data_IF_207906379998
#
_entry.id   IF_207906379998
#
_cell.length_a   1.000
_cell.length_b   1.000
_cell.length_c   1.000
_cell.angle_alpha   90.00
_cell.angle_beta   90.00
_cell.angle_gamma   90.00
#
_symmetry.space_group_name_H-M   'P 1'
#
loop_
_entity.id
_entity.type
_entity.pdbx_description
1 polymer ?
#
# COMPACT_ATOMS: atom_id res chain seq x y z
N UNK A 1 -52.09 -16.58 21.62
CA UNK A 1 -50.73 -17.05 21.88
C UNK A 1 -49.85 -16.33 21.63
N UNK A 2 -49.33 -15.39 22.62
CA UNK A 2 -48.24 -15.23 23.50
C UNK A 2 -46.96 -16.16 22.96
N UNK A 3 -46.53 -15.51 22.95
CA UNK A 3 -45.20 -14.53 23.22
C UNK A 3 -43.85 -14.38 22.49
N UNK A 4 -42.86 -13.35 23.07
CA UNK A 4 -43.06 -11.83 23.96
C UNK A 4 -41.69 -11.42 23.31
N UNK A 5 -41.81 -9.97 23.66
CA UNK A 5 -40.73 -9.19 23.55
C UNK A 5 -39.48 -9.18 23.73
N UNK A 6 -38.91 -7.64 22.64
CA UNK A 6 -37.81 -7.19 23.13
C UNK A 6 -37.93 -6.03 24.82
N UNK A 7 -36.70 -5.36 25.07
CA UNK A 7 -35.87 -4.78 24.18
C UNK A 7 -34.29 -4.48 25.29
N UNK A 8 -33.55 -3.90 24.54
CA UNK A 8 -32.64 -2.45 25.02
C UNK A 8 -31.23 -2.75 25.79
N UNK A 9 -30.30 -1.56 25.30
CA UNK A 9 -29.18 -1.13 26.38
C UNK A 9 -28.07 -1.97 25.35
N UNK A 10 -26.82 -1.37 25.95
CA UNK A 10 -26.61 0.34 26.23
C UNK A 10 -25.18 0.74 25.67
N UNK A 11 -24.94 1.95 25.53
CA UNK A 11 -23.31 2.63 25.12
C UNK A 11 -22.50 2.40 26.05
N UNK A 12 -21.62 2.19 25.81
CA UNK A 12 -20.29 2.49 27.03
C UNK A 12 -18.97 2.96 26.16
N UNK A 13 -19.46 4.48 26.55
CA UNK A 13 -18.09 5.56 25.94
C UNK A 13 -16.61 4.93 26.54
N UNK A 14 -15.86 4.79 26.27
CA UNK A 14 -14.23 5.41 27.43
C UNK A 14 -13.41 5.17 26.50
N UNK A 15 -12.93 6.58 26.24
CA UNK A 15 -11.79 7.01 26.08
C UNK A 15 -10.61 6.09 27.14
N UNK A 16 -9.71 6.04 27.49
CA UNK A 16 -8.93 5.72 28.07
C UNK A 16 -7.53 6.28 27.26
N UNK A 17 -7.27 7.42 26.73
CA UNK A 17 -5.65 8.29 26.46
C UNK A 17 -4.52 7.40 27.93
N UNK A 18 -3.95 6.51 26.99
CA UNK A 18 -2.35 6.29 28.40
C UNK A 18 -1.86 8.19 27.85
N UNK A 19 -1.41 8.99 28.81
CA UNK A 19 -0.60 9.65 28.96
C UNK A 19 1.03 8.76 29.06
N UNK A 20 2.18 9.25 28.30
CA UNK A 20 3.59 9.06 28.76
C UNK A 20 3.81 10.62 29.10
N UNK A 21 3.53 11.46 30.19
CA UNK A 21 4.75 11.94 30.73
C UNK A 21 5.95 11.95 31.33
N UNK A 22 7.09 12.02 30.61
CA UNK A 22 8.31 11.81 30.92
C UNK A 22 8.79 13.40 30.53
N UNK A 23 8.41 14.22 31.06
CA UNK A 23 9.20 15.34 31.15
C UNK A 23 10.92 15.48 31.11
N UNK A 24 12.05 15.26 30.33
CA UNK A 24 13.28 15.58 30.86
C UNK A 24 13.56 16.82 30.25
N UNK A 25 14.07 18.03 31.45
CA UNK A 25 13.73 19.07 31.18
C UNK A 25 15.74 18.98 31.27
N UNK A 26 16.10 19.58 30.13
CA UNK A 26 17.49 20.25 29.60
C UNK A 26 17.58 21.30 28.42
N UNK A 27 17.20 22.07 29.29
CA UNK A 27 17.77 23.82 28.49
C UNK A 27 18.95 24.06 28.18
N UNK A 28 18.99 23.74 26.41
CA UNK A 28 20.71 24.54 26.02
C UNK A 28 19.95 25.43 24.91
N UNK A 29 20.16 26.84 24.60
CA UNK A 29 19.68 27.82 23.86
C UNK A 29 20.78 27.47 22.76
N UNK A 30 20.54 26.74 21.47
CA UNK A 30 20.89 27.09 19.86
C UNK A 30 19.86 27.97 19.36
N UNK A 31 20.37 28.85 18.91
CA UNK A 31 19.55 29.31 17.81
C UNK A 31 19.65 28.88 16.70
N UNK A 32 18.34 28.83 15.99
CA UNK A 32 18.57 29.11 14.68
C UNK A 32 16.93 28.47 13.88
N UNK A 33 15.62 29.32 13.86
CA UNK A 33 14.62 28.98 12.81
C UNK A 33 14.66 28.59 11.66
N UNK A 34 13.93 27.11 11.94
CA UNK A 34 13.21 26.60 10.47
C UNK A 34 11.67 25.88 10.86
N UNK A 35 10.81 26.27 11.13
CA UNK A 35 9.72 25.20 11.24
C UNK A 35 9.76 24.47 10.33
N UNK A 36 9.81 22.96 10.18
CA UNK A 36 9.53 21.81 9.26
C UNK A 36 8.26 21.73 9.41
N UNK A 37 7.78 22.56 8.76
CA UNK A 37 5.94 22.12 8.37
C UNK A 37 6.18 20.80 8.57
N UNK A 38 4.62 20.05 9.25
CA UNK A 38 4.29 18.85 9.32
C UNK A 38 4.55 18.78 7.58
N UNK A 39 5.15 17.56 7.29
CA UNK A 39 4.40 17.31 5.62
C UNK A 39 3.02 16.45 5.68
N UNK A 40 2.59 17.16 4.56
CA UNK A 40 0.87 16.66 4.53
C UNK A 40 1.03 15.54 4.41
N UNK A 41 0.05 14.62 5.13
CA UNK A 41 -0.01 13.62 4.91
C UNK A 41 -0.43 13.33 3.66
N UNK A 42 -1.16 14.14 2.38
CA UNK A 42 -1.20 14.25 0.75
C UNK A 42 0.08 13.85 0.01
N UNK A 43 0.96 14.41 0.64
CA UNK A 43 2.77 13.74 0.05
C UNK A 43 3.06 12.68 0.44
N UNK A 44 2.76 11.64 1.25
CA UNK A 44 3.39 10.72 2.26
C UNK A 44 3.23 9.82 0.91
N UNK A 45 1.55 9.22 -0.01
CA UNK A 45 1.46 8.56 -0.69
C UNK A 45 2.02 8.54 -2.11
N UNK A 46 2.00 9.57 -3.07
CA UNK A 46 2.60 9.68 -4.15
C UNK A 46 4.45 9.82 -3.81
N UNK A 47 5.00 9.84 -3.05
CA UNK A 47 6.09 9.53 -2.77
C UNK A 47 6.84 8.37 -2.21
N UNK A 48 6.33 8.01 -1.48
CA UNK A 48 6.02 5.80 -1.25
C UNK A 48 5.74 5.32 -2.61
N UNK A 49 4.69 6.00 -3.90
CA UNK A 49 4.41 4.82 -5.04
C UNK A 49 5.93 5.50 -5.84
N UNK A 50 6.33 6.88 -5.67
CA UNK A 50 7.80 7.24 -6.41
C UNK A 50 8.74 6.29 -6.21
N UNK A 51 9.11 5.88 -4.62
CA UNK A 51 9.84 5.49 -4.45
C UNK A 51 10.00 3.79 -4.96
N UNK A 52 8.70 3.13 -4.39
CA UNK A 52 8.09 1.91 -5.64
C UNK A 52 8.80 1.49 -6.92
N UNK A 53 8.06 2.92 -7.89
CA UNK A 53 8.19 2.47 -9.41
C UNK A 53 9.94 3.21 -9.61
N UNK A 54 10.69 3.81 -8.91
CA UNK A 54 12.33 3.73 -8.76
C UNK A 54 13.01 2.48 -8.71
N UNK A 55 12.17 0.97 -7.66
CA UNK A 55 13.09 -0.34 -7.75
C UNK A 55 12.63 -1.40 -8.83
N UNK A 56 11.58 -0.87 -9.69
CA UNK A 56 11.50 -1.27 -11.19
C UNK A 56 11.68 -1.04 -12.21
N UNK A 57 12.35 -1.41 -12.96
CA UNK A 57 12.95 -0.80 -14.46
C UNK A 57 11.43 -0.05 -15.30
N UNK A 58 11.85 0.36 -16.06
CA UNK A 58 10.31 0.81 -17.05
C UNK A 58 10.17 -0.55 -17.83
N UNK A 59 11.41 -1.18 -18.60
CA UNK A 59 10.66 -2.30 -18.98
C UNK A 59 10.38 -3.00 -18.55
N UNK A 60 10.47 -3.83 -17.17
CA UNK A 60 9.95 -4.38 -16.27
C UNK A 60 8.18 -3.93 -15.77
N UNK A 61 8.43 -2.71 -15.58
CA UNK A 61 6.81 -1.97 -15.61
C UNK A 61 6.36 -2.05 -16.40
N UNK A 62 6.60 -1.70 -17.72
CA UNK A 62 5.92 -2.08 -18.94
C UNK A 62 5.01 -3.26 -19.22
N UNK A 63 6.29 -4.49 -18.78
CA UNK A 63 5.57 -5.61 -19.12
C UNK A 63 4.55 -6.13 -17.93
N UNK A 64 5.03 -5.80 -16.69
CA UNK A 64 3.74 -6.03 -15.42
C UNK A 64 2.39 -5.51 -15.94
N UNK A 65 2.00 -4.48 -16.35
CA UNK A 65 1.44 -3.57 -16.77
C UNK A 65 0.47 -4.27 -17.58
N UNK A 66 1.29 -4.58 -18.73
CA UNK A 66 0.88 -5.52 -20.18
C UNK A 66 -0.16 -6.80 -19.36
N UNK A 67 0.92 -7.56 -18.35
CA UNK A 67 0.34 -8.84 -18.29
C UNK A 67 -0.45 -8.58 -16.85
N UNK A 68 -0.79 -7.30 -16.38
CA UNK A 68 -1.98 -7.57 -15.37
C UNK A 68 -3.28 -6.95 -16.22
N UNK A 69 -3.16 -5.70 -17.25
CA UNK A 69 -3.93 -4.84 -17.33
C UNK A 69 -4.49 -5.40 -18.59
N UNK A 70 -3.46 -5.98 -19.91
CA UNK A 70 -3.71 -6.31 -21.11
C UNK A 70 -3.94 -7.83 -21.34
N UNK A 71 -3.84 -8.16 -22.13
CA UNK A 71 -3.94 -9.66 -22.96
C UNK A 71 -2.73 -10.59 -22.86
N UNK A 72 -1.56 -9.78 -22.54
CA UNK A 72 -0.13 -10.57 -22.61
C UNK A 72 -0.31 -12.01 -21.21
N UNK A 73 0.86 -12.77 -21.82
CA UNK A 73 0.36 -13.97 -20.66
C UNK A 73 1.83 -14.60 -20.56
N UNK A 74 2.47 -13.66 -20.72
CA UNK A 74 4.39 -14.16 -20.22
C UNK A 74 5.14 -13.09 -19.65
N UNK A 75 6.20 -13.44 -18.54
CA UNK A 75 6.87 -12.13 -18.04
C UNK A 75 8.76 -13.19 -18.05
N UNK A 76 9.16 -12.54 -18.50
CA UNK A 76 11.21 -13.31 -18.24
C UNK A 76 11.19 -13.04 -16.73
N UNK A 77 12.27 -14.04 -16.55
CA UNK A 77 13.24 -14.09 -15.54
C UNK A 77 13.69 -12.99 -15.28
N UNK A 78 14.35 -12.16 -15.77
CA UNK A 78 14.79 -10.30 -15.43
C UNK A 78 13.20 -9.89 -14.40
N UNK A 79 12.18 -9.72 -15.18
CA UNK A 79 11.09 -8.98 -14.90
C UNK A 79 10.48 -9.44 -13.32
N UNK A 80 10.71 -10.48 -13.33
CA UNK A 80 10.38 -11.08 -12.21
C UNK A 80 11.56 -11.15 -11.37
N UNK A 81 12.46 -11.00 -10.96
CA UNK A 81 13.87 -10.78 -10.44
C UNK A 81 13.60 -8.57 -9.97
N UNK A 82 12.62 -8.03 -10.45
CA UNK A 82 13.02 -6.73 -10.19
C UNK A 82 11.64 -6.69 -9.01
N UNK A 83 10.40 -7.29 -9.99
CA UNK A 83 9.29 -7.49 -9.22
C UNK A 83 8.85 -8.16 -7.83
N UNK A 84 9.98 -9.40 -8.00
CA UNK A 84 10.13 -9.90 -6.35
C UNK A 84 11.19 -8.72 -5.50
N UNK A 85 11.83 -8.50 -6.28
CA UNK A 85 13.25 -7.69 -5.66
C UNK A 85 12.30 -6.00 -4.99
N UNK A 86 11.71 -5.54 -5.45
CA UNK A 86 10.68 -4.25 -4.97
C UNK A 86 10.13 -4.97 -3.70
N UNK A 87 9.65 -6.13 -3.66
CA UNK A 87 8.60 -6.19 -2.23
C UNK A 87 7.43 -6.20 -2.38
N UNK A 88 7.09 -7.43 -1.94
CA UNK A 88 5.02 -7.29 -2.07
C UNK A 88 4.40 -6.16 -1.74
N UNK A 89 4.44 -4.92 -1.08
CA UNK A 89 3.98 -4.12 -0.42
C UNK A 89 4.01 -3.19 -1.58
N UNK A 90 5.57 -2.88 -2.44
CA UNK A 90 5.06 -1.74 -3.38
C UNK A 90 4.76 -2.02 -4.52
N UNK A 91 4.69 -3.52 -4.80
CA UNK A 91 4.45 -4.22 -6.23
C UNK A 91 2.51 -3.90 -5.81
N UNK A 92 2.31 -4.60 -5.07
CA UNK A 92 0.38 -4.23 -4.45
C UNK A 92 0.60 -2.43 -4.49
N UNK A 93 1.00 -2.12 -4.27
CA UNK A 93 0.47 -0.69 -3.97
C UNK A 93 0.46 0.09 -5.71
N UNK A 94 1.49 0.09 -6.78
CA UNK A 94 1.85 0.19 -7.38
C UNK A 94 0.11 0.07 -8.38
N UNK A 95 0.12 -1.71 -8.47
CA UNK A 95 -1.39 -2.41 -8.94
C UNK A 95 -2.20 -1.89 -8.44
N UNK A 96 -2.30 -1.70 -7.30
CA UNK A 96 -3.51 -0.65 -6.96
C UNK A 96 -3.84 0.45 -6.99
N UNK A 97 -2.77 1.56 -7.09
CA UNK A 97 -3.00 2.77 -7.94
C UNK A 97 -3.05 2.53 -9.24
N UNK A 98 -3.05 1.97 -9.83
CA UNK A 98 -3.42 1.65 -11.52
C UNK A 98 -4.61 1.45 -11.45
N UNK A 99 -5.32 0.22 -10.46
CA UNK A 99 -5.93 0.14 -11.21
C UNK A 99 -7.77 0.91 -10.39
N UNK A 100 -7.47 1.83 -9.67
CA UNK A 100 -8.07 2.65 -8.94
C UNK A 100 -8.36 3.94 -10.45
N UNK A 101 -7.82 3.96 -11.31
CA UNK A 101 -7.76 4.36 -12.52
C UNK A 101 -9.25 4.36 -13.26
N UNK A 102 -9.27 4.91 -13.59
CA UNK A 102 -10.73 5.20 -14.31
C UNK A 102 -11.52 4.38 -15.44
N UNK A 103 -10.35 4.24 -16.38
CA UNK A 103 -10.17 2.56 -17.16
C UNK A 103 -10.10 1.69 -16.87
N UNK A 104 -9.78 1.20 -15.62
CA UNK A 104 -9.81 -0.17 -14.84
C UNK A 104 -10.38 -0.47 -13.76
N UNK A 105 -10.70 0.92 -12.91
CA UNK A 105 -12.01 0.17 -11.73
C UNK A 105 -12.88 -0.41 -11.89
N UNK A 106 -13.62 -0.24 -12.97
CA UNK A 106 -14.50 -1.33 -13.47
C UNK A 106 -14.68 -3.56 -13.06
N UNK A 107 -13.12 -3.55 -13.35
CA UNK A 107 -12.47 -4.86 -13.12
C UNK A 107 -11.35 -4.74 -11.77
N UNK A 108 -11.56 -3.69 -10.77
CA UNK A 108 -10.65 -3.32 -9.88
C UNK A 108 -10.13 -5.01 -9.30
N UNK A 109 -11.09 -5.80 -8.65
CA UNK A 109 -11.11 -7.37 -8.20
C UNK A 109 -10.20 -8.23 -8.95
N UNK A 110 -10.91 -8.22 -10.66
CA UNK A 110 -10.25 -8.99 -11.46
C UNK A 110 -8.63 -8.25 -11.67
N UNK A 111 -8.32 -7.14 -11.60
CA UNK A 111 -6.74 -6.64 -11.90
C UNK A 111 -5.85 -6.95 -10.59
N UNK A 112 -6.45 -7.08 -8.98
CA UNK A 112 -6.22 -7.40 -8.38
C UNK A 112 -5.88 -9.31 -7.87
N UNK A 113 -6.80 -9.66 -8.19
CA UNK A 113 -6.84 -11.24 -8.37
C UNK A 113 -5.30 -11.56 -9.60
N UNK A 114 -5.10 -11.13 -10.20
CA UNK A 114 -4.48 -11.32 -11.28
C UNK A 114 -2.84 -11.05 -11.53
N UNK A 115 -2.90 -9.31 -10.61
CA UNK A 115 -1.51 -9.33 -9.95
C UNK A 115 -0.88 -10.47 -8.76
N UNK A 116 -1.82 -11.12 -8.11
CA UNK A 116 -1.30 -11.48 -6.87
C UNK A 116 -0.94 -12.81 -7.82
N UNK A 117 -1.94 -13.28 -8.48
CA UNK A 117 -1.25 -14.70 -9.35
C UNK A 117 -0.31 -14.13 -9.92
N UNK A 118 0.20 -13.45 -10.68
CA UNK A 118 1.50 -12.90 -10.83
C UNK A 118 2.73 -13.01 -9.90
N UNK A 119 2.23 -12.31 -9.38
CA UNK A 119 3.49 -12.42 -7.90
C UNK A 119 3.69 -13.60 -7.39
N UNK A 120 3.12 -14.55 -7.03
CA UNK A 120 3.22 -15.70 -6.75
C UNK A 120 3.90 -16.68 -8.03
N UNK A 121 3.65 -16.48 -9.45
CA UNK A 121 4.44 -17.02 -10.43
C UNK A 121 6.14 -16.50 -10.21
N UNK A 122 6.27 -15.09 -10.08
CA UNK A 122 7.28 -14.81 -9.82
C UNK A 122 8.37 -15.34 -8.67
N UNK A 123 7.31 -15.25 -7.73
CA UNK A 123 8.03 -16.18 -6.44
C UNK A 123 8.46 -17.64 -6.99
N UNK A 124 7.31 -17.95 -7.32
CA UNK A 124 8.39 -19.76 -7.58
C UNK A 124 8.99 -19.52 -8.86
N UNK A 125 9.36 -18.77 -9.87
CA UNK A 125 10.49 -19.13 -10.47
C UNK A 125 11.73 -18.53 -9.42
N UNK A 126 11.67 -17.77 -8.74
CA UNK A 126 12.99 -17.01 -7.72
C UNK A 126 13.88 -18.45 -6.81
N UNK A 127 12.68 -19.36 -6.46
CA UNK A 127 12.70 -20.31 -5.16
C UNK A 127 12.53 -21.47 -6.14
N UNK A 128 12.39 -21.43 -6.84
CA UNK A 128 12.58 -23.54 -7.59
C UNK A 128 14.12 -23.33 -8.67
#
# INVERSE_FOLDING_TARGET
>A
MHGASAPAGNSIDSLAILAIDTADESTDAGNETLAESPGSCTDILPNFLKNCADMVSKPAGDRVFSYIFEDEKSLDYDTCLEVTGSGKECYDALVKHVAEGPKFKVKYDYYLKRSEDLYSICLTVFLG
#
